data_IF_663305069386
#
_entry.id   IF_663305069386
#
_cell.length_a   1.000
_cell.length_b   1.000
_cell.length_c   1.000
_cell.angle_alpha   90.00
_cell.angle_beta   90.00
_cell.angle_gamma   90.00
#
_symmetry.space_group_name_H-M   'P 1'
#
loop_
_entity.id
_entity.type
_entity.pdbx_description
1 polymer ?
#
# COMPACT_ATOMS: atom_id res chain seq x y z
N UNK A 1 7.37 -21.43 -4.87
CA UNK A 1 8.28 -20.50 -5.06
C UNK A 1 7.22 -19.34 -3.95
N UNK A 2 7.16 -19.88 -2.77
CA UNK A 2 6.80 -19.32 -1.88
C UNK A 2 7.03 -17.46 -1.33
N UNK A 3 6.15 -17.00 -1.88
CA UNK A 3 6.52 -15.33 -1.21
C UNK A 3 5.23 -15.59 0.16
N UNK A 4 6.24 -16.15 1.15
CA UNK A 4 6.34 -16.07 2.36
C UNK A 4 5.81 -15.19 3.19
N UNK A 5 4.37 -14.34 2.89
CA UNK A 5 4.40 -13.43 4.16
C UNK A 5 3.33 -14.35 4.84
N UNK A 6 4.39 -15.22 6.40
CA UNK A 6 3.57 -15.43 7.16
C UNK A 6 3.15 -14.66 8.34
N UNK A 7 1.88 -13.97 8.15
CA UNK A 7 1.32 -13.70 9.38
C UNK A 7 1.62 -14.60 10.72
N UNK A 8 2.83 -14.85 11.13
CA UNK A 8 2.22 -15.87 12.11
C UNK A 8 2.01 -15.27 13.57
N UNK A 9 0.57 -14.85 14.04
CA UNK A 9 0.47 -14.12 15.44
C UNK A 9 0.21 -15.21 16.22
N UNK A 10 1.43 -15.69 17.35
CA UNK A 10 1.62 -16.33 18.54
C UNK A 10 2.45 -17.52 18.16
N UNK A 11 3.60 -17.73 18.54
CA UNK A 11 4.54 -18.75 18.77
C UNK A 11 3.37 -19.62 20.24
N UNK A 12 2.98 -20.75 19.79
CA UNK A 12 1.74 -21.17 20.87
C UNK A 12 0.15 -21.62 20.79
N UNK A 13 -0.19 -21.12 19.81
CA UNK A 13 -1.46 -21.42 19.42
C UNK A 13 -1.91 -23.16 19.30
N UNK A 14 -2.67 -23.49 20.12
CA UNK A 14 -3.31 -24.81 19.90
C UNK A 14 -5.24 -24.98 19.12
N UNK A 15 -4.96 -23.48 18.46
CA UNK A 15 -6.33 -23.08 18.17
C UNK A 15 -6.50 -23.71 16.25
N UNK A 16 -7.71 -23.51 15.96
CA UNK A 16 -8.37 -24.14 14.66
C UNK A 16 -7.27 -22.53 13.78
N UNK A 17 -6.37 -23.17 12.96
CA UNK A 17 -5.91 -21.82 11.88
C UNK A 17 -6.89 -22.00 10.72
N UNK A 18 -6.91 -21.15 9.84
CA UNK A 18 -7.03 -20.59 8.80
C UNK A 18 -6.29 -20.66 7.82
N UNK A 19 -6.59 -21.43 6.29
CA UNK A 19 -5.25 -20.57 5.14
C UNK A 19 -6.28 -20.39 4.41
N UNK A 20 -5.25 -19.42 3.53
CA UNK A 20 -6.26 -18.68 2.76
C UNK A 20 -5.45 -18.34 1.90
N UNK A 21 -5.62 -18.52 0.48
CA UNK A 21 -5.36 -18.60 -0.88
C UNK A 21 -5.71 -16.66 -1.73
N UNK A 22 -4.91 -16.47 -2.41
CA UNK A 22 -4.39 -15.30 -3.06
C UNK A 22 -3.79 -15.46 -4.42
N UNK A 23 -4.22 -15.59 -5.07
CA UNK A 23 -3.85 -16.08 -6.67
C UNK A 23 -3.82 -14.50 -7.53
N UNK A 24 -2.84 -14.11 -8.17
CA UNK A 24 -2.47 -13.00 -9.19
C UNK A 24 -1.61 -13.46 -10.59
N UNK A 25 -2.82 -14.36 -11.07
CA UNK A 25 -0.97 -14.33 -12.73
C UNK A 25 -0.52 -15.61 -11.90
N UNK A 26 0.58 -15.38 -12.40
CA UNK A 26 1.73 -16.11 -11.75
C UNK A 26 2.24 -16.28 -10.00
N UNK A 27 1.62 -15.32 -9.76
CA UNK A 27 1.77 -14.65 -8.31
C UNK A 27 0.74 -15.62 -7.28
N UNK A 28 1.50 -16.45 -6.18
CA UNK A 28 0.75 -17.11 -5.38
C UNK A 28 0.93 -16.34 -4.07
N UNK A 29 -0.25 -15.42 -3.04
CA UNK A 29 0.18 -15.43 -2.11
C UNK A 29 -0.87 -16.41 -0.96
N UNK A 30 -0.14 -16.71 0.42
CA UNK A 30 -0.79 -17.21 1.35
C UNK A 30 -0.49 -16.59 2.44
N UNK A 31 -1.92 -16.31 3.48
CA UNK A 31 -2.19 -16.07 4.95
C UNK A 31 -2.48 -17.64 5.10
N UNK A 32 -1.70 -18.03 6.71
CA UNK A 32 -2.38 -18.57 7.87
C UNK A 32 -2.11 -17.89 8.76
N UNK A 33 -3.42 -17.69 9.21
CA UNK A 33 -3.92 -17.09 10.21
C UNK A 33 -4.63 -17.93 11.83
N UNK A 34 -4.12 -17.94 13.04
CA UNK A 34 -5.40 -18.26 14.14
C UNK A 34 -5.81 -17.52 14.58
N UNK A 35 -5.95 -16.45 14.16
CA UNK A 35 -7.25 -15.08 14.64
C UNK A 35 -8.46 -15.50 14.35
N UNK A 36 -9.74 -15.30 15.12
CA UNK A 36 -10.89 -15.50 14.83
C UNK A 36 -11.54 -13.76 13.76
N UNK A 37 -10.27 -13.57 12.80
CA UNK A 37 -10.61 -13.09 11.53
C UNK A 37 -11.69 -13.81 10.46
N UNK A 38 -12.60 -13.33 9.94
CA UNK A 38 -13.39 -13.47 8.54
C UNK A 38 -12.23 -13.73 7.45
N UNK A 39 -12.78 -15.21 6.15
CA UNK A 39 -12.22 -15.52 5.37
C UNK A 39 -11.96 -14.25 4.34
N UNK A 40 -13.38 -12.97 4.08
CA UNK A 40 -13.50 -12.08 3.64
C UNK A 40 -12.32 -11.34 3.70
N UNK A 41 -11.97 -10.79 5.40
CA UNK A 41 -10.55 -9.64 5.54
C UNK A 41 -9.48 -10.23 5.34
N UNK A 42 -9.62 -11.63 5.45
CA UNK A 42 -7.77 -12.01 5.66
C UNK A 42 -7.41 -12.12 4.07
N UNK A 43 -8.61 -12.35 3.12
CA UNK A 43 -8.43 -12.02 1.99
C UNK A 43 -7.96 -10.50 1.36
N UNK A 44 -9.11 -9.95 1.66
CA UNK A 44 -8.42 -8.21 1.93
C UNK A 44 -7.08 -7.97 1.99
N UNK A 45 -7.08 -8.05 2.75
CA UNK A 45 -5.14 -8.33 3.46
C UNK A 45 -4.02 -8.79 2.77
N UNK A 46 -4.22 -9.86 2.16
CA UNK A 46 -3.66 -10.22 0.78
C UNK A 46 -3.79 -9.39 -0.17
N UNK A 47 -4.83 -9.09 -0.75
CA UNK A 47 -5.49 -7.86 -1.72
C UNK A 47 -4.05 -6.81 -1.35
N UNK A 48 -3.86 -6.71 -0.27
CA UNK A 48 -3.58 -5.10 -0.18
C UNK A 48 -2.25 -5.46 -0.12
N UNK A 49 -1.46 -6.67 0.32
CA UNK A 49 -0.37 -6.95 0.59
C UNK A 49 0.45 -7.38 -0.86
N UNK A 50 -0.58 -7.66 -2.18
CA UNK A 50 -0.21 -7.86 -3.56
C UNK A 50 0.08 -6.17 -4.00
N UNK A 51 -0.85 -5.37 -3.57
CA UNK A 51 -1.04 -3.94 -4.10
C UNK A 51 0.19 -3.26 -3.20
N UNK A 52 0.29 -3.47 -2.03
CA UNK A 52 2.15 -2.92 -1.73
C UNK A 52 3.24 -3.34 -2.92
N UNK A 53 3.33 -5.01 -2.94
CA UNK A 53 4.57 -5.67 -4.06
C UNK A 53 4.50 -4.81 -5.48
N UNK A 54 2.89 -4.39 -5.72
CA UNK A 54 3.11 -3.33 -7.10
C UNK A 54 3.21 -2.22 -6.88
N UNK A 55 3.12 -1.40 -5.24
CA UNK A 55 3.59 -0.15 -6.10
C UNK A 55 5.58 0.22 -5.72
N UNK A 56 6.11 -1.16 -5.10
CA UNK A 56 7.14 -1.71 -4.71
C UNK A 56 7.97 -1.59 -6.20
N UNK A 57 7.31 -2.69 -7.11
CA UNK A 57 7.88 -3.68 -8.03
C UNK A 57 7.86 -2.58 -9.39
N UNK A 58 6.42 -1.83 -9.08
CA UNK A 58 5.77 -1.16 -10.54
C UNK A 58 5.05 -1.82 -11.75
N UNK A 59 4.76 -1.44 -12.32
CA UNK A 59 4.41 -2.81 -13.95
C UNK A 59 5.77 -3.39 -14.48
N UNK A 60 6.72 -3.32 -14.12
CA UNK A 60 7.71 -4.33 -14.74
C UNK A 60 7.77 -5.35 -14.30
N UNK A 61 6.72 -5.79 -13.34
CA UNK A 61 6.64 -7.12 -12.56
C UNK A 61 6.13 -7.81 -13.87
N UNK A 62 5.11 -7.81 -14.82
CA UNK A 62 4.41 -9.00 -15.45
C UNK A 62 5.24 -8.76 -16.32
N UNK A 63 5.70 -8.18 -17.21
CA UNK A 63 6.94 -7.74 -18.54
C UNK A 63 8.24 -8.66 -17.95
N UNK A 64 8.42 -9.15 -16.92
CA UNK A 64 9.37 -10.29 -16.25
C UNK A 64 8.48 -11.65 -16.04
N UNK A 65 7.74 -11.75 -15.66
CA UNK A 65 6.87 -12.98 -15.90
C UNK A 65 6.92 -13.25 -17.15
N UNK A 66 5.78 -12.44 -17.69
CA UNK A 66 5.80 -12.44 -19.72
C UNK A 66 7.50 -13.59 -20.18
N UNK A 67 8.31 -12.72 -19.78
CA UNK A 67 9.46 -13.11 -20.27
C UNK A 67 9.99 -14.63 -19.92
N UNK A 68 10.17 -14.61 -18.39
CA UNK A 68 10.25 -15.77 -17.51
C UNK A 68 9.36 -16.21 -16.55
N UNK A 69 8.90 -17.28 -16.88
CA UNK A 69 7.44 -17.91 -16.13
C UNK A 69 8.23 -18.26 -14.34
N UNK A 70 8.96 -18.32 -14.29
CA UNK A 70 10.01 -18.87 -12.95
C UNK A 70 11.14 -17.38 -12.73
N UNK A 71 11.03 -16.62 -12.94
CA UNK A 71 11.28 -16.00 -12.69
C UNK A 71 11.20 -15.28 -10.71
N UNK A 72 12.86 -15.24 -10.19
CA UNK A 72 12.53 -15.14 -8.67
C UNK A 72 12.32 -13.25 -8.55
N UNK A 73 11.73 -12.81 -8.18
CA UNK A 73 11.24 -11.47 -7.43
C UNK A 73 12.26 -11.14 -6.35
N UNK A 74 11.90 -11.96 -5.67
CA UNK A 74 13.08 -11.66 -3.81
C UNK A 74 13.99 -11.00 -3.86
N UNK A 75 14.72 -10.76 -5.00
CA UNK A 75 16.03 -9.51 -4.63
C UNK A 75 15.47 -8.57 -5.09
N UNK A 76 14.38 -8.23 -5.69
CA UNK A 76 13.62 -6.75 -5.98
C UNK A 76 12.96 -6.33 -5.01
N UNK A 77 12.87 -7.51 -4.05
CA UNK A 77 11.75 -7.13 -2.54
C UNK A 77 12.75 -7.00 -1.33
N UNK A 78 13.79 -6.75 -1.78
CA UNK A 78 15.70 -7.07 -0.90
C UNK A 78 15.33 -5.50 -0.54
N UNK A 79 14.82 -5.62 1.13
CA UNK A 79 15.33 -4.44 2.01
C UNK A 79 14.10 -3.51 2.22
N UNK A 80 12.62 -4.19 1.29
CA UNK A 80 11.42 -3.22 1.59
C UNK A 80 10.91 -4.28 2.97
N UNK A 81 11.21 -5.12 3.82
CA UNK A 81 10.71 -5.80 4.95
C UNK A 81 9.72 -4.94 5.96
N UNK A 82 10.71 -3.37 5.91
CA UNK A 82 9.85 -2.64 6.57
C UNK A 82 9.01 -2.51 6.08
N UNK A 83 8.65 -2.02 5.06
CA UNK A 83 7.09 -1.42 4.33
C UNK A 83 6.26 -2.70 4.39
N UNK A 84 6.40 -4.16 4.05
CA UNK A 84 5.48 -4.96 4.55
C UNK A 84 5.30 -5.86 6.21
N UNK A 85 5.97 -5.13 6.78
CA UNK A 85 5.59 -5.24 8.39
C UNK A 85 4.91 -4.50 9.06
N UNK A 86 5.16 -3.17 8.37
CA UNK A 86 4.12 -2.13 8.81
C UNK A 86 3.08 -1.93 8.19
N UNK A 87 3.04 -2.54 6.94
CA UNK A 87 1.38 -3.20 6.64
C UNK A 87 0.86 -4.13 7.02
N UNK A 88 1.26 -5.03 7.77
CA UNK A 88 0.59 -6.25 8.11
C UNK A 88 0.48 -5.79 9.75
N UNK A 89 1.20 -4.75 10.49
CA UNK A 89 1.42 -4.29 11.48
C UNK A 89 0.02 -3.56 11.72
N UNK A 90 -0.45 -2.83 10.57
CA UNK A 90 -1.35 -1.85 10.52
C UNK A 90 -2.87 -2.46 10.70
N UNK A 91 -3.14 -3.64 10.03
CA UNK A 91 -4.37 -4.29 9.83
C UNK A 91 -4.70 -4.67 11.64
N UNK A 92 -3.93 -4.47 12.51
CA UNK A 92 -4.34 -4.49 14.22
C UNK A 92 -4.94 -3.22 14.54
N UNK A 93 -4.54 -2.27 14.02
CA UNK A 93 -5.10 -1.08 14.47
C UNK A 93 -5.70 0.29 13.79
N UNK A 94 -5.90 -0.01 12.35
CA UNK A 94 -6.12 0.86 11.63
C UNK A 94 -7.34 -0.18 10.80
N UNK A 95 -8.32 0.90 10.96
CA UNK A 95 -9.95 0.74 10.67
C UNK A 95 -10.14 1.06 8.64
N UNK A 96 -9.06 1.89 8.63
CA UNK A 96 -9.20 2.21 7.06
C UNK A 96 -8.56 0.57 6.15
N UNK A 97 -7.84 -0.25 6.86
CA UNK A 97 -7.37 -0.84 6.10
C UNK A 97 -8.47 -1.98 5.79
N UNK A 98 -9.20 -1.85 6.74
CA UNK A 98 -10.57 -2.97 6.95
C UNK A 98 -11.68 -2.03 5.72
N UNK A 99 -11.79 -0.79 6.01
CA UNK A 99 -13.31 -0.46 5.26
C UNK A 99 -12.62 0.30 3.69
N UNK A 100 -11.75 -0.17 3.53
CA UNK A 100 -11.09 0.08 2.14
C UNK A 100 -11.10 1.63 1.89
N UNK A 101 -10.48 2.92 3.07
CA UNK A 101 -10.77 4.06 3.37
C UNK A 101 -9.74 4.41 3.66
N UNK A 102 -9.56 5.66 3.42
CA UNK A 102 -8.49 6.73 4.00
C UNK A 102 -8.87 7.61 5.31
N UNK A 103 -8.10 7.91 6.38
CA UNK A 103 -8.27 8.69 7.48
C UNK A 103 -7.63 10.42 6.73
N UNK A 104 -8.53 11.06 7.22
CA UNK A 104 -8.41 12.31 6.72
C UNK A 104 -7.72 13.40 8.49
N UNK A 105 -6.30 14.25 8.68
CA UNK A 105 -5.94 14.76 9.77
C UNK A 105 -7.58 16.13 9.69
N UNK A 106 -8.55 16.27 10.65
CA UNK A 106 -9.17 17.23 10.66
C UNK A 106 -8.01 18.79 11.34
N UNK A 107 -8.99 19.94 10.11
CA UNK A 107 -8.18 20.95 10.34
C UNK A 107 -9.14 22.24 9.46
N UNK A 108 -9.02 23.42 10.53
CA UNK A 108 -9.54 24.53 10.31
C UNK A 108 -10.46 24.70 8.53
N UNK A 109 -11.33 25.43 8.25
CA UNK A 109 -11.76 25.58 6.84
C UNK A 109 -10.39 26.47 5.70
N UNK A 110 -10.18 27.37 6.64
CA UNK A 110 -8.84 28.51 6.12
C UNK A 110 -7.72 27.73 5.46
N UNK A 111 -7.56 26.52 6.33
CA UNK A 111 -6.10 26.15 6.14
C UNK A 111 -7.05 24.38 5.02
N UNK A 112 -7.87 24.21 5.22
CA UNK A 112 -8.08 22.78 4.43
C UNK A 112 -8.32 23.84 2.98
N UNK A 113 -8.78 24.64 2.81
CA UNK A 113 -8.62 25.88 1.58
C UNK A 113 -7.41 25.78 0.98
N UNK A 114 -6.90 26.50 1.62
CA UNK A 114 -5.29 26.91 1.69
C UNK A 114 -4.38 25.59 0.85
N UNK A 115 -4.52 24.50 1.69
CA UNK A 115 -3.63 23.49 0.83
C UNK A 115 -4.25 23.26 0.09
N UNK A 116 -5.22 22.71 -0.43
CA UNK A 116 -5.96 22.27 -1.50
C UNK A 116 -6.15 23.36 -2.63
N UNK A 117 -5.96 24.56 -2.39
CA UNK A 117 -5.15 25.58 -3.60
C UNK A 117 -4.07 25.60 -4.02
N UNK A 118 -3.22 25.35 -3.11
CA UNK A 118 -1.46 25.07 -3.42
C UNK A 118 -1.23 23.61 -4.43
N UNK A 119 -2.18 22.34 -3.64
CA UNK A 119 -1.94 21.25 -4.25
C UNK A 119 -2.46 21.32 -5.51
N UNK A 120 -3.58 22.23 -6.04
CA UNK A 120 -4.21 22.41 -7.46
C UNK A 120 -3.45 22.97 -8.42
N UNK A 121 -2.46 23.89 -7.77
CA UNK A 121 -1.54 24.77 -8.22
C UNK A 121 -0.38 23.66 -8.69
N UNK A 122 0.25 22.93 -7.76
CA UNK A 122 1.15 21.69 -8.13
C UNK A 122 0.56 21.14 -9.21
N UNK A 123 -0.43 20.31 -9.33
CA UNK A 123 -1.79 19.65 -10.29
C UNK A 123 -1.57 20.59 -11.69
N UNK A 124 -1.65 21.79 -11.85
CA UNK A 124 -1.27 22.72 -13.17
C UNK A 124 0.07 22.83 -13.82
N UNK A 125 0.76 22.41 -12.98
CA UNK A 125 2.37 22.17 -13.74
C UNK A 125 2.86 21.02 -14.17
N UNK A 126 1.73 20.16 -14.18
CA UNK A 126 1.58 18.78 -15.00
C UNK A 126 1.33 17.34 -14.46
N UNK A 127 1.20 17.03 -12.88
CA UNK A 127 1.58 16.89 -12.28
C UNK A 127 -0.04 15.74 -12.31
N UNK A 128 0.12 14.40 -11.96
CA UNK A 128 -1.61 13.87 -12.13
C UNK A 128 -1.83 13.73 -11.18
N UNK A 129 -1.46 13.62 -9.71
CA UNK A 129 -1.62 13.94 -8.51
C UNK A 129 -0.86 14.54 -7.34
N UNK A 130 -1.14 15.26 -6.36
CA UNK A 130 -0.30 15.71 -5.36
C UNK A 130 -0.64 15.54 -3.77
N UNK A 131 -0.31 14.90 -3.12
CA UNK A 131 -1.10 14.18 -1.69
C UNK A 131 -0.18 15.14 -0.91
N UNK A 132 -0.84 15.63 0.19
CA UNK A 132 0.05 16.28 1.53
C UNK A 132 -0.85 14.94 2.74
N UNK A 133 0.07 14.56 3.46
CA UNK A 133 -0.03 13.98 4.62
C UNK A 133 0.58 14.11 5.87
N UNK A 134 0.72 13.94 6.97
CA UNK A 134 1.27 13.54 7.91
C UNK A 134 0.65 12.33 8.99
N UNK A 135 1.75 11.34 9.01
CA UNK A 135 1.78 10.03 9.54
C UNK A 135 1.06 9.47 8.67
N UNK A 136 -0.40 8.84 9.12
CA UNK A 136 -1.19 8.09 8.28
C UNK A 136 -2.88 8.41 7.78
N UNK A 137 -2.01 10.20 8.15
CA UNK A 137 -3.36 11.05 7.92
C UNK A 137 -3.66 11.70 6.51
N UNK A 138 -4.55 12.01 5.84
CA UNK A 138 -4.38 12.96 4.23
C UNK A 138 -4.75 13.95 4.99
N UNK A 139 -3.97 14.88 4.35
CA UNK A 139 -4.50 16.52 4.25
C UNK A 139 -5.18 17.25 3.92
N UNK A 140 -4.77 16.77 2.58
CA UNK A 140 -5.33 17.34 1.45
C UNK A 140 -5.19 16.70 0.12
N UNK A 141 -5.51 16.37 -0.81
CA UNK A 141 -5.14 15.55 -2.38
C UNK A 141 -5.84 16.65 -2.86
N UNK A 142 -5.29 16.78 -4.77
CA UNK A 142 -5.69 17.29 -5.22
C UNK A 142 -5.35 16.06 -6.58
N UNK A 143 -5.67 16.29 -7.84
CA UNK A 143 -5.92 15.35 -8.58
C UNK A 143 -5.78 16.41 -10.54
N UNK A 144 -5.48 16.10 -11.24
CA UNK A 144 -5.55 16.72 -12.61
C UNK A 144 -6.83 16.48 -13.11
N UNK A 145 -7.21 16.83 -13.81
CA UNK A 145 -9.09 16.89 -14.52
C UNK A 145 -9.89 16.26 -13.68
N UNK A 146 -10.16 16.33 -12.89
CA UNK A 146 -11.01 15.26 -12.21
C UNK A 146 -10.70 13.62 -12.09
N UNK A 147 -9.32 13.61 -12.02
CA UNK A 147 -9.14 12.59 -11.93
C UNK A 147 -9.23 11.81 -10.30
N UNK A 148 -9.70 10.38 -10.19
CA UNK A 148 -9.90 10.29 -8.51
C UNK A 148 -8.65 9.14 -7.88
N UNK A 149 -8.19 9.18 -6.76
CA UNK A 149 -7.50 7.91 -6.51
C UNK A 149 -7.89 7.25 -5.82
N UNK A 150 -8.31 5.56 -5.77
CA UNK A 150 -8.43 4.79 -5.07
C UNK A 150 -8.10 4.90 -3.44
N UNK A 151 -8.73 4.90 -2.22
CA UNK A 151 -8.60 5.15 -0.77
C UNK A 151 -7.33 3.59 -0.97
N UNK A 152 -7.33 2.77 -1.25
CA UNK A 152 -6.34 1.44 -0.96
C UNK A 152 -5.00 2.03 -1.67
N UNK A 153 -4.86 2.60 -2.93
CA UNK A 153 -3.73 3.32 -3.05
C UNK A 153 -3.20 4.29 -2.14
N UNK A 154 -4.20 5.42 -1.71
CA UNK A 154 -3.65 6.08 -0.75
C UNK A 154 -3.25 5.98 0.82
N UNK A 155 -3.48 4.58 0.95
CA UNK A 155 -3.31 3.97 2.12
C UNK A 155 -1.93 3.37 1.67
N UNK A 156 -2.03 2.16 0.56
CA UNK A 156 -0.55 1.72 0.64
C UNK A 156 0.93 3.00 -0.08
N UNK A 157 0.89 4.16 -0.44
CA UNK A 157 1.24 4.61 -1.04
C UNK A 157 1.87 5.35 0.30
N UNK A 158 0.72 5.75 1.21
CA UNK A 158 0.91 6.09 2.81
C UNK A 158 2.06 5.41 3.65
N UNK A 159 1.90 4.22 3.59
CA UNK A 159 2.68 3.33 4.32
C UNK A 159 3.81 3.28 3.53
N UNK A 160 3.91 3.14 1.93
CA UNK A 160 4.97 2.83 1.62
C UNK A 160 6.11 4.31 1.95
N UNK A 161 5.94 5.60 1.92
CA UNK A 161 6.28 6.64 2.09
C UNK A 161 7.00 6.74 3.51
N UNK A 162 5.91 6.32 4.43
CA UNK A 162 6.21 6.18 5.84
C UNK A 162 7.66 4.99 6.27
N UNK A 163 7.18 4.47 5.44
CA UNK A 163 8.11 2.79 6.49
C UNK A 163 9.40 2.89 5.38
N UNK A 164 10.00 3.31 4.60
CA UNK A 164 11.22 3.81 3.82
C UNK A 164 12.39 4.64 4.00
N UNK A 165 13.17 4.18 4.33
CA UNK A 165 14.03 5.08 5.15
C UNK A 165 14.46 6.55 4.24
N UNK A 166 14.66 5.92 3.02
CA UNK A 166 15.04 6.83 2.01
C UNK A 166 14.16 8.26 1.72
N UNK A 167 12.93 7.69 2.27
CA UNK A 167 11.92 9.26 1.47
C UNK A 167 11.69 9.41 3.28
N UNK A 168 12.39 9.60 4.45
CA UNK A 168 12.45 9.97 5.48
C UNK A 168 13.15 11.22 5.46
N UNK A 169 14.32 11.27 4.62
CA UNK A 169 15.40 12.14 4.82
C UNK A 169 15.31 13.14 3.19
N UNK A 170 14.54 12.72 2.50
CA UNK A 170 14.59 13.88 1.03
C UNK A 170 13.05 13.95 0.84
N UNK A 171 12.80 15.23 0.20
CA UNK A 171 11.53 16.18 -0.47
C UNK A 171 11.44 14.96 -1.65
N UNK A 172 11.35 13.63 -1.81
CA UNK A 172 11.46 13.26 -3.44
C UNK A 172 9.89 13.57 -4.03
N UNK A 173 9.91 13.93 -5.14
CA UNK A 173 8.69 14.09 -5.74
C UNK A 173 9.01 12.73 -7.18
N UNK A 174 7.89 11.82 -6.98
CA UNK A 174 7.96 10.68 -7.67
C UNK A 174 7.86 10.60 -8.78
N UNK A 175 7.86 10.29 -10.00
CA UNK A 175 7.66 11.06 -11.40
C UNK A 175 6.71 9.77 -12.08
N UNK A 176 4.92 9.41 -12.27
CA UNK A 176 4.65 8.68 -12.51
C UNK A 176 4.60 9.21 -13.58
N UNK A 177 5.70 8.30 -14.82
CA UNK A 177 5.60 8.53 -16.01
C UNK A 177 3.99 7.86 -16.70
N UNK A 178 3.67 9.10 -17.44
CA UNK A 178 2.54 8.91 -18.88
C UNK A 178 3.33 8.68 -19.14
N UNK A 179 2.38 7.17 -20.30
CA UNK A 179 2.82 7.00 -21.54
C UNK A 179 2.10 7.80 -22.07
#
# INVERSE_FOLDING_TARGET
MEVFCSITISNSCVCPFQVVFLVKGPIYLVCISCTDETYEYLRGQLDLLYGQMIVILTKSIDRCFEKNAKFDMTPLLGGTDAVFSSLVHSFSWNPATFLHAYTCLPLPYASRKATGTVLQDVCASGVLFSLLMCRHKVISLAGAQKASLHPDDLLLLSNFVMSSESFRQVLNILPIHKQ
#
